data_IF_387924683470
#
_entry.id   IF_387924683470
#
_cell.length_a   1.000
_cell.length_b   1.000
_cell.length_c   1.000
_cell.angle_alpha   90.00
_cell.angle_beta   90.00
_cell.angle_gamma   90.00
#
_symmetry.space_group_name_H-M   'P 1'
#
loop_
_entity.id
_entity.type
_entity.pdbx_description
1 polymer ?
#
# COMPACT_ATOMS: atom_id res chain seq x y z
N UNK A 1 -13.53 3.65 -16.60
CA UNK A 1 -14.36 3.66 -14.94
C UNK A 1 -13.90 2.03 -14.76
N UNK A 2 -13.97 1.38 -13.21
CA UNK A 2 -14.01 0.72 -12.77
C UNK A 2 -14.25 -0.42 -13.31
N UNK A 3 -13.73 -1.78 -13.63
CA UNK A 3 -14.75 -2.80 -14.06
C UNK A 3 -13.83 -4.42 -13.62
N UNK A 4 -14.24 -5.42 -13.63
CA UNK A 4 -12.99 -6.59 -13.46
C UNK A 4 -12.44 -6.97 -15.04
N UNK A 5 -12.18 -6.24 -15.68
CA UNK A 5 -10.79 -6.71 -16.43
C UNK A 5 -10.13 -5.20 -16.16
N UNK A 6 -10.42 -4.09 -15.37
CA UNK A 6 -9.02 -3.26 -15.25
C UNK A 6 -8.94 -3.58 -13.40
N UNK A 7 -9.54 -4.41 -12.76
CA UNK A 7 -9.43 -4.36 -11.06
C UNK A 7 -8.07 -4.54 -10.49
N UNK A 8 -7.25 -5.46 -11.13
CA UNK A 8 -6.02 -5.33 -10.97
C UNK A 8 -5.38 -4.47 -11.07
N UNK A 9 -4.93 -3.81 -12.28
CA UNK A 9 -4.12 -2.72 -12.42
C UNK A 9 -4.90 -1.62 -11.46
N UNK A 10 -6.07 -1.14 -10.86
CA UNK A 10 -6.48 -0.48 -9.61
C UNK A 10 -5.74 -0.76 -8.48
N UNK A 11 -5.33 -2.30 -8.15
CA UNK A 11 -5.36 -2.96 -6.96
C UNK A 11 -3.43 -2.52 -6.79
N UNK A 12 -2.93 -3.27 -8.08
CA UNK A 12 -1.38 -3.14 -8.28
C UNK A 12 -0.89 -1.52 -7.53
N UNK A 13 -1.39 -0.44 -8.02
CA UNK A 13 -1.36 1.04 -8.52
C UNK A 13 -1.24 1.63 -7.17
N UNK A 14 -2.25 1.14 -6.42
CA UNK A 14 -3.04 1.49 -5.46
C UNK A 14 -1.93 1.25 -4.69
N UNK A 15 -1.29 -0.18 -4.07
CA UNK A 15 -0.43 -0.56 -3.40
C UNK A 15 1.00 0.23 -3.55
N UNK A 16 1.82 0.10 -4.89
CA UNK A 16 2.57 0.64 -5.39
C UNK A 16 2.59 2.33 -4.63
N UNK A 17 1.71 3.07 -5.47
CA UNK A 17 1.77 4.13 -4.77
C UNK A 17 1.78 4.54 -3.11
N UNK A 18 1.32 3.66 -2.67
CA UNK A 18 1.07 3.34 -1.08
C UNK A 18 2.42 3.37 -0.42
N UNK A 19 2.85 2.02 -0.88
CA UNK A 19 4.81 1.42 -0.17
C UNK A 19 5.79 2.57 -0.21
N UNK A 20 5.74 3.39 -1.72
CA UNK A 20 6.72 3.93 -1.89
C UNK A 20 6.41 5.52 -1.41
N UNK A 21 5.16 5.79 -0.72
CA UNK A 21 5.10 6.97 -0.09
C UNK A 21 5.79 6.89 1.69
N UNK A 22 5.51 5.60 1.55
CA UNK A 22 5.31 4.67 3.02
C UNK A 22 7.29 4.31 3.65
N UNK A 23 8.03 4.10 2.04
CA UNK A 23 9.41 4.17 1.93
C UNK A 23 10.22 5.59 1.94
N UNK A 24 9.53 6.36 1.23
CA UNK A 24 10.06 8.13 1.42
C UNK A 24 9.71 8.64 2.60
N UNK A 25 8.78 8.46 3.02
CA UNK A 25 8.99 8.58 4.66
C UNK A 25 10.14 8.21 5.70
N UNK A 26 9.61 7.05 5.65
CA UNK A 26 11.02 6.52 5.67
C UNK A 26 12.59 6.74 6.04
N UNK A 27 12.78 6.87 4.99
CA UNK A 27 13.81 7.20 4.36
C UNK A 27 13.44 8.45 4.94
N UNK A 28 13.08 9.88 4.83
CA UNK A 28 13.24 10.99 5.49
C UNK A 28 13.36 10.88 6.70
N UNK A 29 12.91 9.60 7.35
CA UNK A 29 13.51 10.04 8.95
C UNK A 29 14.97 8.70 9.47
N UNK A 30 15.47 9.02 7.82
CA UNK A 30 16.55 8.23 8.60
C UNK A 30 16.71 7.01 8.74
N UNK A 31 16.09 6.33 8.16
CA UNK A 31 16.44 4.53 8.55
C UNK A 31 15.90 3.95 6.99
N UNK A 32 16.02 3.23 6.91
CA UNK A 32 16.45 2.49 5.15
C UNK A 32 15.78 1.03 5.76
N UNK A 33 15.17 0.20 4.96
CA UNK A 33 14.45 -1.02 4.04
C UNK A 33 15.33 -1.50 2.90
N UNK A 34 16.01 -2.31 2.66
CA UNK A 34 15.89 -3.08 1.78
C UNK A 34 16.08 -4.61 1.56
N UNK A 35 15.99 -5.66 0.65
CA UNK A 35 16.05 -6.58 0.36
C UNK A 35 14.93 -7.81 1.02
N UNK A 36 15.37 -9.02 1.00
CA UNK A 36 13.81 -9.86 1.51
C UNK A 36 13.54 -9.45 2.81
N UNK A 37 12.18 -9.08 2.61
CA UNK A 37 11.28 -8.39 4.16
C UNK A 37 10.87 -7.23 3.59
N UNK A 38 11.89 -6.53 2.76
CA UNK A 38 12.23 -5.15 2.67
C UNK A 38 10.29 -4.21 2.77
N UNK A 39 9.48 -4.35 2.03
CA UNK A 39 8.10 -4.44 2.03
C UNK A 39 7.19 -4.51 3.63
N UNK A 40 7.66 -5.73 4.07
CA UNK A 40 6.66 -6.05 5.83
C UNK A 40 7.61 -5.32 6.60
N UNK A 41 8.91 -4.59 6.02
CA UNK A 41 9.67 -3.40 7.53
C UNK A 41 8.59 -2.26 7.32
N UNK A 42 8.50 -2.09 5.78
CA UNK A 42 8.09 -0.50 5.37
C UNK A 42 6.21 -0.19 6.19
N UNK A 43 6.10 -1.33 5.66
CA UNK A 43 3.87 -1.54 6.25
C UNK A 43 4.00 -1.70 7.57
N UNK A 44 5.52 -2.60 8.61
CA UNK A 44 5.29 -2.12 9.88
C UNK A 44 5.37 -1.26 10.58
N UNK A 45 6.38 0.49 9.82
CA UNK A 45 6.59 1.68 10.18
C UNK A 45 5.52 2.40 10.45
N UNK A 46 4.17 2.29 9.47
CA UNK A 46 3.52 2.78 9.26
C UNK A 46 2.57 2.60 11.00
N UNK A 47 2.91 1.98 11.74
CA UNK A 47 2.66 1.89 13.69
C UNK A 47 3.45 3.14 13.60
N UNK A 48 5.04 3.84 13.69
CA UNK A 48 5.66 4.92 13.87
C UNK A 48 4.58 5.83 13.66
N UNK A 49 4.49 6.05 12.32
CA UNK A 49 3.31 6.96 11.80
C UNK A 49 2.11 6.87 11.95
N UNK A 50 1.77 6.16 13.03
CA UNK A 50 0.37 6.29 14.00
C UNK A 50 -0.74 5.70 13.02
N UNK A 51 -0.86 4.58 12.23
CA UNK A 51 -2.32 4.02 11.82
C UNK A 51 -2.65 3.22 12.27
N UNK A 52 -3.58 3.12 12.33
CA UNK A 52 -4.15 2.27 13.03
C UNK A 52 -3.74 0.24 12.62
N UNK A 53 -3.98 -0.49 13.74
CA UNK A 53 -3.78 -1.88 13.49
C UNK A 53 -4.50 -2.47 12.12
N UNK A 54 -5.30 -1.90 11.91
CA UNK A 54 -6.26 -2.35 10.88
C UNK A 54 -6.22 -1.90 9.40
N UNK A 55 -5.63 -0.43 9.40
CA UNK A 55 -4.55 -0.19 8.31
C UNK A 55 -3.36 -0.49 7.81
N UNK A 56 -2.28 -1.10 8.88
CA UNK A 56 -1.37 -2.52 8.98
C UNK A 56 -1.92 -3.51 8.35
N UNK A 57 -3.10 -4.25 8.77
CA UNK A 57 -3.26 -5.58 7.91
C UNK A 57 -3.39 -5.53 6.82
N UNK A 58 -4.81 -4.07 6.35
CA UNK A 58 -5.28 -3.82 5.36
C UNK A 58 -4.10 -3.83 4.11
N UNK A 59 -3.09 -3.20 4.71
CA UNK A 59 -2.07 -2.90 3.70
C UNK A 59 -0.77 -4.27 3.62
N UNK A 60 -0.73 -5.51 4.30
CA UNK A 60 0.01 -6.09 4.11
C UNK A 60 -0.67 -7.28 3.55
N UNK A 61 -2.58 -7.43 3.67
CA UNK A 61 -3.11 -8.23 2.79
C UNK A 61 -3.06 -7.63 1.18
N UNK A 62 -2.99 -6.50 1.19
CA UNK A 62 -2.84 -6.01 -0.14
C UNK A 62 -1.56 -6.19 -0.77
N UNK A 63 -0.49 -6.30 -0.53
CA UNK A 63 0.72 -6.61 -0.11
C UNK A 63 0.76 -8.35 -0.78
N UNK A 64 0.22 -9.24 -0.75
CA UNK A 64 0.17 -10.36 -0.57
C UNK A 64 -0.38 -10.89 -1.93
N UNK A 65 -1.76 -9.98 -1.96
CA UNK A 65 -3.20 -9.80 -3.34
C UNK A 65 -1.94 -9.30 -4.39
N UNK A 66 -1.60 -7.79 -4.66
CA UNK A 66 -0.56 -7.26 -5.33
C UNK A 66 0.45 -8.78 -5.92
N UNK A 67 0.95 -9.60 -4.98
CA UNK A 67 1.73 -10.40 -5.01
C UNK A 67 1.05 -11.63 -5.79
N UNK A 68 0.59 -11.66 -5.41
CA UNK A 68 -0.58 -12.67 -6.15
C UNK A 68 -0.76 -12.33 -7.95
N UNK A 69 -1.43 -11.10 -8.34
CA UNK A 69 -1.21 -10.79 -9.50
C UNK A 69 -0.16 -11.03 -9.86
N UNK A 70 0.66 -10.65 -9.61
CA UNK A 70 1.99 -10.27 -10.33
C UNK A 70 3.04 -11.39 -10.74
N UNK A 71 3.19 -12.56 -9.61
CA UNK A 71 3.61 -13.77 -9.47
C UNK A 71 2.87 -14.79 -10.06
N UNK A 72 1.47 -14.94 -9.52
CA UNK A 72 0.72 -15.96 -10.16
C UNK A 72 -0.39 -15.81 -11.00
N UNK A 73 -0.83 -14.50 -11.58
CA UNK A 73 -1.63 -14.47 -12.81
C UNK A 73 -2.95 -14.17 -11.79
N UNK A 74 -3.40 -13.99 -9.92
CA UNK A 74 -4.34 -14.21 -9.76
C UNK A 74 -4.90 -13.07 -10.33
N UNK A 75 -6.70 -13.16 -10.88
CA UNK A 75 -7.43 -12.26 -10.68
C UNK A 75 -8.55 -11.65 -9.73
N UNK A 76 -8.73 -10.69 -9.26
CA UNK A 76 -9.65 -9.93 -8.76
C UNK A 76 -10.56 -9.30 -9.22
N UNK A 77 -11.67 -8.85 -8.93
CA UNK A 77 -13.43 -8.30 -9.43
C UNK A 77 -13.26 -6.69 -9.09
N UNK A 78 -13.64 -6.04 -9.27
CA UNK A 78 -14.06 -4.88 -9.57
C UNK A 78 -15.06 -4.57 -8.01
N UNK A 79 -15.37 -5.01 -7.49
CA UNK A 79 -15.96 -4.78 -5.82
C UNK A 79 -14.42 -4.72 -4.94
N UNK A 80 -13.35 -5.64 -4.93
CA UNK A 80 -12.51 -6.09 -4.36
C UNK A 80 -11.25 -4.52 -4.59
N UNK A 81 -11.21 -4.17 -5.77
CA UNK A 81 -10.61 -3.20 -6.68
C UNK A 81 -11.39 -2.14 -5.52
N UNK A 82 -12.86 -1.84 -5.94
CA UNK A 82 -13.52 -0.78 -5.26
C UNK A 82 -12.52 -0.34 -3.77
N UNK A 83 -12.92 -1.55 -3.05
CA UNK A 83 -12.35 -1.20 -1.34
C UNK A 83 -10.94 -0.86 -1.52
N UNK A 84 -10.12 -0.78 -2.10
CA UNK A 84 -8.86 -0.86 -2.32
C UNK A 84 -8.59 0.68 -2.71
N UNK A 85 -9.56 1.10 -3.56
CA UNK A 85 -9.56 3.02 -3.91
C UNK A 85 -10.13 3.35 -3.31
N UNK A 86 -11.01 2.65 -2.04
CA UNK A 86 -11.62 3.46 -0.95
C UNK A 86 -10.26 3.79 0.41
N UNK A 87 -9.97 2.43 0.40
CA UNK A 87 -8.55 2.69 1.12
C UNK A 87 -7.11 3.52 0.66
N UNK A 88 -7.05 3.61 -0.38
CA UNK A 88 -6.18 4.62 -1.16
C UNK A 88 -6.61 6.31 -0.91
N UNK A 89 -7.77 5.84 -0.77
CA UNK A 89 -8.51 7.80 -0.84
C UNK A 89 -7.98 8.12 0.26
N UNK A 90 -8.24 7.07 1.84
CA UNK A 90 -8.33 7.45 3.19
C UNK A 90 -6.94 7.47 3.50
N UNK A 91 -5.87 7.08 3.31
CA UNK A 91 -4.54 6.44 3.48
C UNK A 91 -3.89 7.74 2.56
N UNK A 92 -3.97 7.88 1.18
CA UNK A 92 -2.94 8.36 0.64
C UNK A 92 -2.53 10.11 1.23
N UNK A 93 -3.72 10.91 1.45
CA UNK A 93 -3.68 12.50 2.04
C UNK A 93 -3.47 12.69 3.28
N UNK A 94 -2.94 11.64 4.12
CA UNK A 94 -2.42 10.92 5.49
C UNK A 94 -1.23 11.40 5.60
N UNK A 95 -0.48 10.01 4.33
CA UNK A 95 1.04 10.12 4.34
C UNK A 95 1.82 11.25 3.70
N UNK A 96 0.88 11.87 2.85
CA UNK A 96 1.47 13.32 1.99
C UNK A 96 1.64 14.18 2.86
N UNK A 97 0.68 14.31 3.54
CA UNK A 97 0.57 15.34 5.32
C UNK A 97 1.53 14.78 5.93
N UNK A 98 2.09 13.80 6.07
CA UNK A 98 3.45 13.46 6.84
C UNK A 98 4.43 13.48 6.18
N UNK A 99 5.14 13.49 4.73
CA UNK A 99 5.86 13.78 4.13
C UNK A 99 6.17 15.58 4.10
N UNK A 100 5.36 16.32 4.35
CA UNK A 100 5.18 17.59 4.40
C UNK A 100 6.02 18.31 5.90
N UNK A 101 5.56 17.15 6.92
CA UNK A 101 6.10 17.32 7.95
C UNK A 101 7.77 17.36 8.43
N UNK A 102 8.48 18.19 8.80
CA UNK A 102 9.64 17.75 9.18
C UNK A 102 10.00 17.86 10.41
#
# INVERSE_FOLDING_TARGET
GLNDENANYFIENSYDTLIELIRAKLFIDGFRSSGEGAHGAEISYMKNLGFSEEDIRFMNDLRYYRNGILYYGENFDADYASKVLLFLKEIYPRLVKLLEKR
#
